data_IF_605855927900
#
_entry.id   IF_605855927900
#
_cell.length_a   1.000
_cell.length_b   1.000
_cell.length_c   1.000
_cell.angle_alpha   90.00
_cell.angle_beta   90.00
_cell.angle_gamma   90.00
#
_symmetry.space_group_name_H-M   'P 1'
#
loop_
_entity.id
_entity.type
_entity.pdbx_description
1 polymer ?
2 non-polymer ?
3 non-polymer ?
4 non-polymer ?
5 water ?
#
# COMPACT_ATOMS: atom_id res chain seq x y z
N UNK A 1 1.23 -17.16 3.85
CA UNK A 1 0.19 -17.13 4.89
C UNK A 1 0.23 -15.81 5.62
N UNK A 2 -0.89 -15.19 5.89
CA UNK A 2 -0.92 -14.02 6.78
C UNK A 2 -1.33 -14.48 8.15
N UNK A 3 -0.75 -13.79 9.13
CA UNK A 3 -0.85 -14.19 10.51
C UNK A 3 -1.23 -13.09 11.46
N UNK A 4 -1.30 -11.83 11.01
CA UNK A 4 -1.51 -10.73 11.93
C UNK A 4 -2.85 -10.05 11.72
N UNK A 5 -3.54 -9.79 12.82
CA UNK A 5 -4.66 -8.89 12.82
C UNK A 5 -4.13 -7.52 13.26
N UNK A 6 -3.79 -6.72 12.27
CA UNK A 6 -3.21 -5.40 12.56
C UNK A 6 -4.26 -4.50 13.17
N UNK A 7 -3.85 -3.74 14.16
CA UNK A 7 -4.74 -2.83 14.85
C UNK A 7 -4.63 -1.45 14.22
N UNK A 8 -5.75 -0.88 13.88
CA UNK A 8 -5.77 0.44 13.29
C UNK A 8 -5.45 1.51 14.33
N UNK A 9 -4.90 2.62 13.87
CA UNK A 9 -4.61 3.76 14.73
C UNK A 9 -5.85 4.20 15.47
N UNK A 10 -5.69 4.40 16.77
CA UNK A 10 -6.74 5.02 17.59
C UNK A 10 -6.95 6.43 17.09
N UNK A 11 -8.18 6.78 16.83
CA UNK A 11 -8.48 8.11 16.37
C UNK A 11 -7.98 8.41 14.95
N UNK A 12 -7.84 7.37 14.11
CA UNK A 12 -7.43 7.54 12.72
C UNK A 12 -8.29 8.61 12.04
N UNK A 13 -7.62 9.51 11.33
CA UNK A 13 -8.25 10.61 10.59
C UNK A 13 -8.32 10.21 9.12
N UNK A 14 -9.46 9.63 8.73
CA UNK A 14 -9.65 9.09 7.39
C UNK A 14 -9.59 10.18 6.30
N UNK A 15 -10.15 11.35 6.54
CA UNK A 15 -10.17 12.36 5.49
C UNK A 15 -8.76 12.90 5.20
N UNK A 16 -7.89 12.98 6.22
CA UNK A 16 -6.54 13.41 5.99
C UNK A 16 -5.74 12.37 5.22
N UNK A 17 -5.89 11.09 5.54
CA UNK A 17 -5.15 10.05 4.85
C UNK A 17 -5.64 9.92 3.42
N UNK A 18 -6.96 9.87 3.25
CA UNK A 18 -7.60 9.73 1.97
C UNK A 18 -7.92 11.11 1.35
N UNK A 19 -6.88 11.91 1.17
CA UNK A 19 -7.02 13.29 0.70
C UNK A 19 -6.74 13.47 -0.78
N UNK A 20 -6.49 12.37 -1.49
CA UNK A 20 -6.17 12.44 -2.91
C UNK A 20 -4.71 12.51 -3.27
N UNK A 21 -3.85 12.61 -2.26
CA UNK A 21 -2.43 12.79 -2.49
C UNK A 21 -1.69 11.45 -2.52
N UNK A 22 -0.40 11.54 -2.82
CA UNK A 22 0.47 10.38 -2.95
C UNK A 22 1.23 10.09 -1.66
N UNK A 23 1.38 8.79 -1.39
CA UNK A 23 2.22 8.23 -0.35
C UNK A 23 3.29 7.35 -0.99
N UNK A 24 4.54 7.55 -0.59
CA UNK A 24 5.66 6.73 -1.06
C UNK A 24 6.04 5.72 -0.01
N UNK A 25 6.28 4.49 -0.44
CA UNK A 25 6.85 3.50 0.48
C UNK A 25 8.36 3.78 0.62
N UNK A 26 8.82 4.05 1.83
CA UNK A 26 10.22 4.27 2.06
C UNK A 26 10.89 3.03 2.67
N UNK A 27 10.12 2.16 3.33
CA UNK A 27 10.70 0.99 4.00
C UNK A 27 9.60 -0.05 4.11
N UNK A 28 9.96 -1.32 4.04
CA UNK A 28 8.96 -2.38 4.14
C UNK A 28 9.53 -3.58 4.85
N UNK A 29 8.62 -4.39 5.39
CA UNK A 29 8.97 -5.63 6.06
C UNK A 29 7.89 -6.66 5.75
N UNK A 30 8.29 -7.77 5.15
CA UNK A 30 7.38 -8.90 4.98
C UNK A 30 7.75 -9.96 5.97
N UNK A 31 6.78 -10.43 6.75
CA UNK A 31 7.07 -11.48 7.71
C UNK A 31 7.46 -12.80 7.06
N UNK A 32 7.08 -12.97 5.80
CA UNK A 32 7.65 -14.01 4.87
C UNK A 32 8.58 -13.23 3.90
N UNK A 33 9.86 -13.00 4.28
CA UNK A 33 10.70 -12.05 3.52
C UNK A 33 10.98 -12.48 2.08
N UNK A 34 10.95 -13.77 1.80
CA UNK A 34 11.18 -14.22 0.42
C UNK A 34 10.01 -13.92 -0.54
N UNK A 35 8.88 -13.42 -0.04
CA UNK A 35 7.74 -13.11 -0.86
C UNK A 35 7.94 -11.85 -1.69
N UNK A 36 8.86 -10.99 -1.28
CA UNK A 36 9.11 -9.73 -1.97
C UNK A 36 10.61 -9.57 -2.23
N UNK A 37 10.99 -8.96 -3.36
CA UNK A 37 12.41 -8.78 -3.63
C UNK A 37 13.12 -7.94 -2.58
N UNK A 38 14.45 -8.04 -2.55
CA UNK A 38 15.29 -7.28 -1.64
C UNK A 38 15.37 -5.81 -2.05
N UNK A 39 15.11 -5.51 -3.32
CA UNK A 39 15.06 -4.14 -3.86
C UNK A 39 13.72 -3.95 -4.53
N UNK A 40 13.03 -2.89 -4.15
CA UNK A 40 11.70 -2.65 -4.70
C UNK A 40 11.33 -1.18 -4.60
N UNK A 41 10.39 -0.70 -5.45
CA UNK A 41 9.83 0.68 -5.49
C UNK A 41 8.28 0.55 -5.41
N UNK A 42 7.60 1.30 -4.54
CA UNK A 42 6.14 1.29 -4.53
C UNK A 42 5.61 2.58 -3.99
N UNK A 43 4.44 2.96 -4.47
CA UNK A 43 3.74 4.14 -4.04
C UNK A 43 2.28 3.96 -4.26
N UNK A 44 1.50 4.85 -3.65
CA UNK A 44 0.06 4.79 -3.79
C UNK A 44 -0.57 6.15 -3.62
N UNK A 45 -1.69 6.37 -4.30
CA UNK A 45 -2.55 7.51 -3.98
C UNK A 45 -3.78 6.97 -3.29
N UNK A 46 -4.37 7.77 -2.41
CA UNK A 46 -5.54 7.36 -1.63
C UNK A 46 -6.45 8.55 -1.54
N UNK A 47 -7.72 8.36 -1.87
CA UNK A 47 -8.68 9.46 -1.86
C UNK A 47 -10.08 9.00 -2.11
N UNK A 48 -11.02 9.92 -1.92
CA UNK A 48 -12.40 9.68 -2.33
C UNK A 48 -12.63 10.29 -3.68
N UNK A 49 -13.21 9.53 -4.59
CA UNK A 49 -13.49 10.00 -5.96
C UNK A 49 -14.96 9.76 -6.20
N UNK A 50 -15.73 10.83 -6.39
CA UNK A 50 -17.17 10.75 -6.62
C UNK A 50 -17.85 9.86 -5.57
N UNK A 51 -17.51 10.12 -4.32
CA UNK A 51 -18.10 9.45 -3.19
C UNK A 51 -17.54 8.08 -2.85
N UNK A 52 -16.64 7.54 -3.68
CA UNK A 52 -16.12 6.20 -3.52
C UNK A 52 -14.72 6.24 -2.96
N UNK A 53 -14.42 5.40 -1.97
CA UNK A 53 -13.10 5.31 -1.36
C UNK A 53 -12.18 4.52 -2.27
N UNK A 54 -11.05 5.11 -2.67
CA UNK A 54 -10.19 4.53 -3.69
C UNK A 54 -8.73 4.57 -3.30
N UNK A 55 -7.97 3.57 -3.79
CA UNK A 55 -6.49 3.61 -3.79
C UNK A 55 -6.00 3.23 -5.17
N UNK A 56 -4.97 3.96 -5.64
CA UNK A 56 -4.23 3.65 -6.85
C UNK A 56 -2.85 3.24 -6.44
N UNK A 57 -2.34 2.14 -6.97
CA UNK A 57 -1.08 1.56 -6.59
C UNK A 57 -0.12 1.55 -7.76
N UNK A 58 1.16 1.65 -7.43
CA UNK A 58 2.27 1.53 -8.34
C UNK A 58 3.32 0.66 -7.71
N UNK A 59 3.78 -0.35 -8.46
CA UNK A 59 4.88 -1.23 -8.09
C UNK A 59 5.90 -1.25 -9.21
N UNK A 60 7.16 -1.24 -8.83
CA UNK A 60 8.27 -1.28 -9.79
C UNK A 60 9.44 -2.02 -9.18
N UNK A 61 9.91 -3.04 -9.89
CA UNK A 61 11.10 -3.76 -9.50
C UNK A 61 12.26 -3.12 -10.23
N UNK A 62 13.17 -2.45 -9.49
CA UNK A 62 14.19 -1.64 -10.13
C UNK A 62 15.27 -2.44 -10.84
N UNK A 63 15.34 -3.75 -10.59
CA UNK A 63 16.28 -4.63 -11.27
C UNK A 63 15.65 -5.25 -12.52
N UNK A 64 14.47 -5.83 -12.39
CA UNK A 64 13.85 -6.49 -13.52
C UNK A 64 13.09 -5.54 -14.45
N UNK A 65 12.73 -4.37 -13.94
CA UNK A 65 11.85 -3.38 -14.59
C UNK A 65 10.40 -3.79 -14.64
N UNK A 66 10.02 -4.85 -13.95
CA UNK A 66 8.59 -5.19 -13.88
C UNK A 66 7.83 -4.06 -13.25
N UNK A 67 6.77 -3.65 -13.93
CA UNK A 67 5.99 -2.44 -13.58
C UNK A 67 4.52 -2.78 -13.61
N UNK A 68 3.76 -2.35 -12.61
CA UNK A 68 2.31 -2.46 -12.74
C UNK A 68 1.62 -1.45 -11.87
N UNK A 69 0.45 -1.04 -12.35
CA UNK A 69 -0.46 -0.16 -11.65
C UNK A 69 -1.74 -0.91 -11.35
N UNK A 70 -2.41 -0.49 -10.28
CA UNK A 70 -3.70 -1.05 -9.91
C UNK A 70 -4.61 0.04 -9.42
N UNK A 71 -5.89 -0.12 -9.68
CA UNK A 71 -6.95 0.74 -9.13
C UNK A 71 -7.75 -0.13 -8.13
N UNK A 72 -8.03 0.38 -6.94
CA UNK A 72 -8.66 -0.35 -5.90
C UNK A 72 -9.86 0.42 -5.37
N UNK A 73 -10.95 -0.32 -5.13
CA UNK A 73 -12.12 0.20 -4.47
C UNK A 73 -12.09 -0.37 -3.06
N UNK A 74 -12.16 0.49 -2.03
CA UNK A 74 -12.05 -0.02 -0.67
C UNK A 74 -13.41 -0.12 0.01
N UNK A 75 -13.65 -1.25 0.67
CA UNK A 75 -14.78 -1.39 1.56
C UNK A 75 -14.29 -1.27 2.99
N UNK A 76 -15.14 -0.74 3.82
CA UNK A 76 -14.81 -0.48 5.22
C UNK A 76 -15.17 -1.66 6.07
N UNK A 77 -14.21 -2.15 6.83
CA UNK A 77 -14.44 -3.15 7.87
C UNK A 77 -14.58 -2.49 9.25
N UNK A 78 -13.80 -1.45 9.49
CA UNK A 78 -13.83 -0.66 10.72
C UNK A 78 -12.94 0.55 10.44
N UNK A 79 -12.90 1.51 11.35
CA UNK A 79 -12.12 2.71 11.06
C UNK A 79 -10.66 2.34 10.86
N UNK A 80 -10.11 2.70 9.72
CA UNK A 80 -8.71 2.40 9.39
C UNK A 80 -8.42 0.98 8.92
N UNK A 81 -9.45 0.13 8.75
CA UNK A 81 -9.25 -1.23 8.24
C UNK A 81 -10.22 -1.52 7.10
N UNK A 82 -9.64 -1.88 5.96
CA UNK A 82 -10.34 -1.97 4.70
C UNK A 82 -10.06 -3.27 4.00
N UNK A 83 -10.98 -3.68 3.12
CA UNK A 83 -10.78 -4.75 2.17
C UNK A 83 -10.90 -4.14 0.78
N UNK A 84 -9.95 -4.46 -0.09
CA UNK A 84 -9.80 -3.78 -1.36
C UNK A 84 -9.69 -4.72 -2.52
N UNK A 85 -10.59 -4.51 -3.45
CA UNK A 85 -10.43 -5.15 -4.69
C UNK A 85 -9.28 -4.51 -5.43
N UNK A 86 -8.92 -5.15 -6.52
CA UNK A 86 -7.94 -4.53 -7.37
C UNK A 86 -8.12 -4.97 -8.79
N UNK A 87 -8.03 -4.01 -9.69
CA UNK A 87 -7.93 -4.27 -11.11
C UNK A 87 -6.57 -3.75 -11.55
N UNK A 88 -5.87 -4.55 -12.34
CA UNK A 88 -4.60 -4.14 -12.91
C UNK A 88 -4.91 -3.27 -14.11
N UNK A 89 -4.26 -2.13 -14.20
CA UNK A 89 -4.49 -1.15 -15.24
C UNK A 89 -3.18 -0.66 -15.78
N UNK A 90 -3.21 -0.09 -16.98
CA UNK A 90 -2.07 0.71 -17.40
C UNK A 90 -2.11 2.06 -16.67
N UNK A 91 -1.06 2.90 -16.90
CA UNK A 91 -1.00 4.16 -16.16
C UNK A 91 -2.19 5.07 -16.44
N UNK A 92 -2.85 4.88 -17.55
CA UNK A 92 -4.00 5.68 -17.92
C UNK A 92 -5.34 5.11 -17.46
N UNK A 93 -5.31 4.02 -16.74
CA UNK A 93 -6.53 3.46 -16.20
C UNK A 93 -7.22 2.43 -17.08
N UNK A 94 -6.63 2.07 -18.21
CA UNK A 94 -7.25 1.02 -19.05
C UNK A 94 -7.04 -0.33 -18.42
N UNK A 95 -8.10 -1.12 -18.36
CA UNK A 95 -8.07 -2.37 -17.61
C UNK A 95 -7.28 -3.43 -18.34
N UNK A 96 -6.32 -4.01 -17.63
CA UNK A 96 -5.55 -5.17 -18.08
C UNK A 96 -6.04 -6.47 -17.46
N UNK A 97 -6.40 -6.42 -16.18
CA UNK A 97 -6.96 -7.57 -15.49
C UNK A 97 -8.09 -7.01 -14.64
N UNK A 98 -9.30 -7.48 -14.92
CA UNK A 98 -10.50 -7.00 -14.25
C UNK A 98 -10.52 -7.41 -12.79
N UNK A 99 -11.33 -6.70 -12.01
CA UNK A 99 -11.67 -7.13 -10.65
C UNK A 99 -12.17 -8.56 -10.72
N UNK A 100 -11.83 -9.36 -9.71
CA UNK A 100 -12.41 -10.68 -9.49
C UNK A 100 -12.44 -10.97 -7.98
N UNK A 101 -13.38 -11.80 -7.54
CA UNK A 101 -13.65 -11.99 -6.12
C UNK A 101 -12.47 -12.35 -5.30
N UNK A 102 -11.67 -13.20 -5.92
CA UNK A 102 -10.53 -13.82 -5.28
C UNK A 102 -9.27 -12.96 -5.11
N UNK A 103 -9.20 -11.85 -5.83
CA UNK A 103 -8.08 -10.88 -5.89
C UNK A 103 -8.43 -9.73 -5.00
N UNK A 104 -7.87 -9.69 -3.79
CA UNK A 104 -8.14 -8.59 -2.88
C UNK A 104 -6.97 -8.45 -1.93
N UNK A 105 -6.85 -7.28 -1.32
CA UNK A 105 -5.93 -7.10 -0.19
C UNK A 105 -6.66 -6.48 0.97
N UNK A 106 -6.25 -6.83 2.19
CA UNK A 106 -6.66 -6.05 3.36
C UNK A 106 -5.66 -4.95 3.54
N UNK A 107 -6.09 -3.87 4.16
CA UNK A 107 -5.28 -2.70 4.32
C UNK A 107 -5.64 -2.07 5.66
N UNK A 108 -4.66 -1.95 6.55
CA UNK A 108 -4.87 -1.37 7.88
C UNK A 108 -3.88 -0.26 8.11
N UNK A 109 -4.40 0.93 8.46
CA UNK A 109 -3.55 2.06 8.79
C UNK A 109 -3.28 2.04 10.30
N UNK A 110 -2.09 1.58 10.64
CA UNK A 110 -1.66 1.41 12.00
C UNK A 110 -1.22 2.73 12.66
N UNK A 111 -0.75 3.68 11.89
CA UNK A 111 -0.31 4.97 12.38
C UNK A 111 -0.37 5.92 11.19
N UNK A 112 -0.80 7.15 11.40
CA UNK A 112 -0.68 8.16 10.36
C UNK A 112 -0.63 9.54 10.96
N UNK A 113 0.09 10.42 10.32
CA UNK A 113 -0.02 11.85 10.57
C UNK A 113 0.01 12.50 9.22
N UNK A 114 0.22 13.81 9.18
CA UNK A 114 0.09 14.47 7.89
C UNK A 114 1.14 14.09 6.89
N UNK A 115 2.27 13.58 7.36
CA UNK A 115 3.42 13.33 6.52
C UNK A 115 3.97 11.91 6.50
N UNK A 116 3.53 11.05 7.42
CA UNK A 116 4.06 9.69 7.53
C UNK A 116 2.96 8.74 7.93
N UNK A 117 3.19 7.45 7.66
CA UNK A 117 2.23 6.42 8.07
C UNK A 117 2.90 5.09 8.15
N UNK A 118 2.26 4.19 8.87
CA UNK A 118 2.63 2.78 8.94
C UNK A 118 1.38 2.00 8.62
N UNK A 119 1.47 1.13 7.60
CA UNK A 119 0.34 0.30 7.19
C UNK A 119 0.74 -1.17 7.23
N UNK A 120 -0.29 -2.00 7.28
CA UNK A 120 -0.18 -3.44 7.06
C UNK A 120 -1.09 -3.85 5.92
N UNK A 121 -0.64 -4.79 5.10
CA UNK A 121 -1.49 -5.35 4.10
C UNK A 121 -1.30 -6.86 4.08
N UNK A 122 -2.35 -7.56 3.73
CA UNK A 122 -2.30 -8.96 3.37
C UNK A 122 -2.91 -9.09 1.99
N UNK A 123 -2.08 -9.36 1.00
CA UNK A 123 -2.51 -9.56 -0.38
C UNK A 123 -2.92 -10.99 -0.65
N UNK A 124 -4.07 -11.15 -1.28
CA UNK A 124 -4.56 -12.44 -1.75
C UNK A 124 -4.74 -12.38 -3.26
N UNK A 125 -4.25 -13.39 -3.99
CA UNK A 125 -4.54 -13.53 -5.43
C UNK A 125 -5.01 -14.98 -5.56
N UNK A 126 -6.30 -15.21 -5.47
CA UNK A 126 -6.86 -16.55 -5.40
C UNK A 126 -6.45 -17.21 -4.09
N UNK A 127 -5.94 -18.42 -4.18
CA UNK A 127 -5.54 -19.15 -2.99
C UNK A 127 -4.15 -18.75 -2.50
N UNK A 128 -3.43 -17.88 -3.21
CA UNK A 128 -2.09 -17.48 -2.76
C UNK A 128 -2.17 -16.16 -2.02
N UNK A 129 -1.20 -15.94 -1.13
CA UNK A 129 -1.01 -14.63 -0.48
C UNK A 129 0.44 -14.21 -0.46
N UNK A 130 0.65 -12.94 -0.16
CA UNK A 130 1.99 -12.35 -0.14
C UNK A 130 2.46 -12.06 1.26
N UNK A 131 1.90 -12.77 2.23
CA UNK A 131 2.34 -12.67 3.62
C UNK A 131 1.96 -11.38 4.30
N UNK A 132 2.27 -11.27 5.60
CA UNK A 132 2.03 -9.93 6.25
C UNK A 132 3.07 -8.94 5.79
N UNK A 133 2.64 -7.87 5.16
CA UNK A 133 3.56 -6.87 4.65
C UNK A 133 3.28 -5.56 5.36
N UNK A 134 4.30 -5.04 6.05
CA UNK A 134 4.24 -3.74 6.67
C UNK A 134 5.01 -2.74 5.82
N UNK A 135 4.51 -1.52 5.75
CA UNK A 135 5.18 -0.48 4.99
C UNK A 135 5.13 0.84 5.74
N UNK A 136 6.30 1.48 5.76
CA UNK A 136 6.42 2.85 6.23
C UNK A 136 6.27 3.73 5.01
N UNK A 137 5.37 4.72 5.13
CA UNK A 137 5.05 5.66 4.07
C UNK A 137 5.48 7.06 4.44
N UNK A 138 5.76 7.87 3.43
CA UNK A 138 5.97 9.29 3.64
C UNK A 138 5.38 10.04 2.47
N UNK A 139 5.00 11.28 2.71
CA UNK A 139 4.59 12.22 1.65
C UNK A 139 5.77 12.67 0.81
N UNK A 140 6.97 12.64 1.35
CA UNK A 140 8.17 13.01 0.64
C UNK A 140 8.94 11.74 0.35
N UNK A 141 9.20 11.49 -0.92
CA UNK A 141 9.80 10.26 -1.34
C UNK A 141 11.19 10.02 -0.75
N UNK A 142 11.87 11.10 -0.37
CA UNK A 142 13.23 11.05 0.14
C UNK A 142 13.37 11.11 1.65
N UNK A 143 12.25 11.17 2.36
CA UNK A 143 12.33 11.32 3.81
C UNK A 143 12.78 10.08 4.56
N UNK A 144 13.78 10.29 5.41
CA UNK A 144 14.15 9.26 6.39
C UNK A 144 13.03 9.13 7.41
N UNK A 145 12.80 7.92 7.90
CA UNK A 145 11.74 7.71 8.86
C UNK A 145 12.03 8.47 10.15
N UNK A 146 11.06 9.27 10.57
CA UNK A 146 11.17 10.05 11.78
C UNK A 146 10.71 9.30 13.00
N UNK A 147 10.81 10.00 14.12
CA UNK A 147 10.51 9.40 15.40
C UNK A 147 9.07 8.96 15.58
N UNK A 148 8.10 9.68 15.05
CA UNK A 148 6.71 9.30 15.24
C UNK A 148 6.49 7.94 14.60
N UNK A 149 6.87 7.77 13.34
CA UNK A 149 6.58 6.49 12.70
C UNK A 149 7.48 5.38 13.26
N UNK A 150 8.74 5.67 13.59
CA UNK A 150 9.58 4.62 14.18
C UNK A 150 9.04 4.15 15.51
N UNK A 151 8.52 5.08 16.31
CA UNK A 151 7.91 4.71 17.56
C UNK A 151 6.68 3.84 17.31
N UNK A 152 5.90 4.14 16.28
CA UNK A 152 4.74 3.32 15.93
C UNK A 152 5.16 1.91 15.52
N UNK A 153 6.28 1.77 14.82
CA UNK A 153 6.82 0.46 14.47
C UNK A 153 7.10 -0.31 15.78
N UNK A 154 7.77 0.35 16.71
CA UNK A 154 8.06 -0.27 18.00
C UNK A 154 6.77 -0.63 18.79
N UNK A 155 5.75 0.21 18.71
CA UNK A 155 4.48 -0.02 19.39
C UNK A 155 3.71 -1.20 18.81
N UNK A 156 4.01 -1.57 17.56
CA UNK A 156 3.46 -2.75 16.91
C UNK A 156 4.31 -3.99 17.23
N UNK A 157 5.30 -3.83 18.10
CA UNK A 157 6.23 -4.92 18.51
C UNK A 157 7.04 -5.41 17.31
N UNK A 158 7.42 -4.46 16.46
CA UNK A 158 8.33 -4.68 15.35
C UNK A 158 9.59 -3.87 15.59
N UNK A 159 10.60 -4.10 14.78
CA UNK A 159 11.84 -3.37 14.89
C UNK A 159 12.18 -2.73 13.57
N UNK A 160 12.23 -1.41 13.57
CA UNK A 160 12.49 -0.65 12.36
C UNK A 160 13.81 -1.04 11.69
N UNK A 161 14.79 -1.41 12.52
CA UNK A 161 16.07 -1.89 12.03
C UNK A 161 15.97 -3.06 11.07
N UNK A 162 14.89 -3.82 11.13
CA UNK A 162 14.71 -4.96 10.24
C UNK A 162 13.99 -4.63 8.94
N UNK A 163 13.43 -3.44 8.83
CA UNK A 163 12.76 -3.04 7.61
C UNK A 163 13.79 -2.79 6.50
N UNK A 164 13.41 -3.07 5.27
CA UNK A 164 14.27 -2.85 4.12
C UNK A 164 13.89 -1.52 3.45
N UNK A 165 14.87 -0.63 3.27
CA UNK A 165 14.67 0.66 2.67
C UNK A 165 14.54 0.57 1.17
N UNK A 166 13.74 1.43 0.60
CA UNK A 166 13.65 1.58 -0.87
C UNK A 166 14.56 2.70 -1.42
N UNK A 167 15.31 3.36 -0.56
CA UNK A 167 15.94 4.64 -0.94
C UNK A 167 17.13 4.55 -1.87
N UNK A 168 17.73 3.39 -1.99
CA UNK A 168 18.93 3.28 -2.81
C UNK A 168 18.64 2.66 -4.18
N UNK A 169 17.38 2.72 -4.60
CA UNK A 169 16.97 2.08 -5.87
C UNK A 169 16.73 3.03 -7.06
N UNK A 170 17.04 4.31 -6.93
CA UNK A 170 16.78 5.34 -7.95
C UNK A 170 15.31 5.39 -8.38
N UNK A 171 14.41 5.08 -7.44
CA UNK A 171 12.97 5.06 -7.73
C UNK A 171 12.48 6.40 -8.21
N UNK A 172 11.72 6.35 -9.30
CA UNK A 172 11.09 7.52 -9.90
C UNK A 172 9.62 7.24 -10.21
N UNK A 173 8.77 8.14 -9.79
CA UNK A 173 7.35 7.91 -9.74
C UNK A 173 6.60 8.88 -10.62
N UNK A 174 5.51 8.41 -11.19
CA UNK A 174 4.60 9.24 -11.96
C UNK A 174 3.43 9.61 -11.07
N UNK A 175 3.61 10.69 -10.32
CA UNK A 175 2.56 11.17 -9.41
C UNK A 175 1.27 11.51 -10.11
N UNK A 176 1.39 12.05 -11.31
CA UNK A 176 0.21 12.44 -12.07
C UNK A 176 -0.66 11.25 -12.40
N UNK A 177 -0.04 10.15 -12.83
CA UNK A 177 -0.84 8.98 -13.11
C UNK A 177 -1.45 8.38 -11.83
N UNK A 178 -0.74 8.39 -10.70
CA UNK A 178 -1.36 7.89 -9.45
C UNK A 178 -2.56 8.72 -9.05
N UNK A 179 -2.47 10.04 -9.12
CA UNK A 179 -3.64 10.88 -8.80
C UNK A 179 -4.78 10.67 -9.75
N UNK A 180 -4.51 10.59 -11.05
CA UNK A 180 -5.60 10.42 -11.99
C UNK A 180 -6.27 9.05 -11.85
N UNK A 181 -5.47 8.03 -11.54
CA UNK A 181 -6.02 6.69 -11.40
C UNK A 181 -7.07 6.57 -10.33
N UNK A 182 -7.07 7.46 -9.33
CA UNK A 182 -8.12 7.43 -8.32
C UNK A 182 -9.49 7.52 -8.91
N UNK A 183 -9.65 8.16 -10.08
CA UNK A 183 -10.94 8.34 -10.66
C UNK A 183 -11.40 7.17 -11.51
N UNK A 184 -10.52 6.20 -11.75
CA UNK A 184 -10.70 5.19 -12.80
C UNK A 184 -11.24 3.89 -12.31
X LIG B 1 16.43 -8.73 -5.86
X LIG B 1 16.13 -8.95 -7.33
X LIG B 1 16.01 -7.31 -5.58
X LIG B 1 15.64 -9.63 -4.88
X LIG B 1 17.92 -8.84 -5.62
X LIG C 1 1.71 -7.16 -5.82
X LIG C 1 0.68 -6.44 -5.30
X LIG C 1 -0.68 -6.49 -5.79
X LIG C 1 -1.18 -7.31 -6.97
X LIG C 1 -1.41 -6.44 -8.18
X LIG C 1 -1.92 -7.16 -9.38
X LIG C 1 -1.57 -8.35 -9.61
X LIG C 1 -2.70 -6.57 -10.15
X LIG C 1 -1.40 -5.69 -5.00
X LIG C 1 -2.89 -5.42 -5.10
X LIG C 1 -0.51 -5.15 -3.99
X LIG C 1 0.78 -5.60 -4.21
X LIG C 1 -0.83 -4.27 -3.01
X LIG C 1 0.07 -3.54 -2.24
X LIG C 1 -0.26 -2.50 -1.33
X LIG C 1 0.87 -1.97 -0.88
X LIG C 1 0.96 -0.82 0.15
X LIG C 1 1.97 -2.69 -1.46
X LIG C 1 1.44 -3.66 -2.30
X LIG C 1 3.33 -2.50 -1.24
X LIG C 1 4.31 -3.36 -1.66
X LIG C 1 5.73 -3.26 -1.30
X LIG C 1 6.36 -4.25 -1.86
X LIG C 1 7.87 -4.46 -1.70
X LIG C 1 5.41 -5.03 -2.60
X LIG C 1 4.15 -4.43 -2.48
X LIG C 1 5.69 -6.10 -3.34
X LIG C 1 4.82 -6.72 -4.19
X LIG C 1 5.20 -7.74 -5.11
X LIG C 1 6.57 -8.38 -5.26
X LIG C 1 4.00 -8.10 -5.88
X LIG C 1 3.87 -9.10 -6.99
X LIG C 1 3.24 -10.36 -6.43
X LIG C 1 3.01 -11.31 -7.57
X LIG C 1 2.09 -12.14 -7.42
X LIG C 1 3.77 -11.25 -8.59
X LIG C 1 2.99 -7.21 -5.37
X LIG C 1 3.47 -6.41 -4.35
X LIG C 1 2.43 -5.05 -3.26
X LIG D 1 2.08 -6.24 -1.99
X LIG D 1 1.21 -6.57 -1.28
#
# INVERSE_FOLDING_TARGET
ACTKNAIAQTGFNKDKYFNGDVWYVTDYLDLEPDDVPKRYCAALAAGTASGKLKEALYHYDPKTQDTFYDVSELQVESLGKYTANFKKVDKNGNVKVAVTAGNYYTFTVMYADDSSALIHTCLHKGNKDLGDLYAVLNRNKDAAAGDKVKSAVSAATLEFSKFISTKENNCAYDNDSLKSLLTK
PO4 P O1 O2 O3 O4
FDE CHA C1A C2A CAA CBA CGA O1A O2A C3A CMA C4A NA CHB C1B C2B C3B CME C4B NB CHC C1C C2C C3C CMF C4C NC CHD C1D C2D CMD C3D CAD CBD CGD O1D O2D C4D ND FE
NO N O
#
